data_IF_328365749159
#
_entry.id   IF_328365749159
#
_cell.length_a   1.000
_cell.length_b   1.000
_cell.length_c   1.000
_cell.angle_alpha   90.00
_cell.angle_beta   90.00
_cell.angle_gamma   90.00
#
_symmetry.space_group_name_H-M   'P 1'
#
loop_
_entity.id
_entity.type
_entity.pdbx_description
1 polymer ?
#
# COMPACT_ATOMS: atom_id res chain seq x y z
N UNK A 1 -34.44 0.79 -0.74
CA UNK A 1 -33.67 1.29 -2.26
C UNK A 1 -32.57 2.02 -1.50
N UNK A 2 -31.34 2.13 -1.65
CA UNK A 2 -30.14 2.29 -0.43
C UNK A 2 -29.52 3.89 -1.27
N UNK A 3 -29.46 3.08 -2.39
CA UNK A 3 -29.17 4.16 -3.49
C UNK A 3 -30.01 4.91 -4.97
N UNK A 4 -31.12 5.26 -4.43
CA UNK A 4 -32.01 5.85 -5.75
C UNK A 4 -31.61 6.80 -6.22
N UNK A 5 -30.23 7.54 -5.79
CA UNK A 5 -29.74 8.37 -6.67
C UNK A 5 -28.85 7.73 -7.97
N UNK A 6 -28.03 6.81 -7.48
CA UNK A 6 -27.36 6.02 -8.57
C UNK A 6 -28.10 5.29 -9.39
N UNK A 7 -29.56 4.80 -9.13
CA UNK A 7 -30.01 4.18 -9.70
C UNK A 7 -31.59 4.52 -9.92
N UNK A 8 -32.37 5.31 -10.36
CA UNK A 8 -33.16 6.09 -10.88
C UNK A 8 -34.07 5.54 -11.59
N UNK A 9 -33.76 4.35 -12.12
CA UNK A 9 -34.90 3.41 -13.05
C UNK A 9 -35.39 1.83 -12.01
N UNK A 10 -34.62 2.04 -10.82
CA UNK A 10 -35.10 1.01 -9.97
C UNK A 10 -34.46 -0.45 -10.53
N UNK A 11 -33.44 -0.26 -10.75
CA UNK A 11 -32.11 -1.38 -11.28
C UNK A 11 -32.05 -2.48 -9.92
N UNK A 12 -32.19 -3.95 -10.23
CA UNK A 12 -31.60 -4.73 -9.44
C UNK A 12 -30.29 -5.09 -8.76
N UNK A 13 -29.83 -5.04 -7.87
CA UNK A 13 -28.55 -4.76 -7.59
C UNK A 13 -28.29 -6.45 -7.36
N UNK A 14 -27.06 -7.01 -7.12
CA UNK A 14 -26.56 -8.54 -6.96
C UNK A 14 -27.48 -8.95 -6.48
N UNK A 15 -27.82 -10.44 -6.76
CA UNK A 15 -28.46 -11.70 -6.08
C UNK A 15 -27.85 -13.42 -6.82
N UNK A 16 -28.27 -14.04 -5.63
CA UNK A 16 -27.67 -15.12 -5.75
C UNK A 16 -28.09 -16.10 -6.95
N UNK A 17 -29.01 -15.85 -7.64
CA UNK A 17 -29.34 -15.93 -8.72
C UNK A 17 -29.29 -15.44 -9.74
N UNK A 18 -28.23 -15.35 -9.99
CA UNK A 18 -27.73 -14.28 -11.55
C UNK A 18 -26.74 -15.11 -12.10
N UNK A 19 -27.57 -15.66 -13.13
CA UNK A 19 -26.19 -16.55 -13.95
C UNK A 19 -25.48 -15.54 -14.72
N UNK A 20 -24.28 -16.41 -14.99
CA UNK A 20 -23.63 -16.26 -16.51
C UNK A 20 -24.35 -16.49 -17.84
N UNK A 21 -23.57 -15.37 -18.74
CA UNK A 21 -24.26 -15.80 -20.34
C UNK A 21 -23.32 -17.57 -20.62
N UNK A 22 -24.37 -17.77 -21.92
CA UNK A 22 -24.03 -19.21 -21.68
C UNK A 22 -22.62 -19.75 -22.46
N UNK A 23 -22.07 -19.03 -23.02
CA UNK A 23 -20.44 -19.00 -23.28
C UNK A 23 -19.54 -18.52 -22.47
N UNK A 24 -19.97 -17.63 -21.02
CA UNK A 24 -19.07 -18.13 -20.21
C UNK A 24 -19.55 -18.90 -18.75
N UNK A 25 -19.99 -19.86 -18.90
CA UNK A 25 -20.31 -20.84 -17.86
C UNK A 25 -19.46 -21.71 -18.20
N UNK A 26 -18.76 -22.24 -16.62
CA UNK A 26 -17.96 -23.50 -17.32
C UNK A 26 -18.74 -24.09 -16.35
N UNK A 27 -18.28 -25.76 -16.16
CA UNK A 27 -18.98 -26.59 -15.09
C UNK A 27 -18.92 -25.93 -13.71
N UNK A 28 -17.84 -25.50 -13.39
CA UNK A 28 -17.91 -25.02 -12.19
C UNK A 28 -18.53 -23.80 -11.65
N UNK A 29 -18.76 -22.49 -12.36
CA UNK A 29 -18.68 -21.49 -12.77
C UNK A 29 -19.76 -21.48 -13.63
N UNK A 30 -21.00 -21.41 -12.72
CA UNK A 30 -22.89 -21.14 -13.79
C UNK A 30 -23.05 -19.62 -13.18
N UNK A 31 -22.62 -19.10 -12.25
CA UNK A 31 -23.04 -17.63 -11.50
C UNK A 31 -22.39 -17.02 -11.05
N UNK A 32 -23.06 -15.32 -11.53
CA UNK A 32 -21.80 -14.48 -10.89
C UNK A 32 -21.74 -14.14 -9.79
N UNK A 33 -20.70 -13.95 -9.01
CA UNK A 33 -19.99 -13.81 -8.09
C UNK A 33 -20.40 -11.94 -7.65
N UNK A 34 -20.57 -11.66 -6.30
CA UNK A 34 -20.89 -10.31 -5.99
C UNK A 34 -19.82 -9.63 -6.44
N UNK A 35 -18.43 -10.27 -6.50
CA UNK A 35 -17.25 -9.15 -6.88
C UNK A 35 -17.51 -9.10 -8.18
N UNK A 36 -17.33 -10.02 -9.04
CA UNK A 36 -17.98 -9.72 -11.03
C UNK A 36 -18.57 -8.95 -10.58
N UNK A 37 -19.85 -8.54 -9.89
CA UNK A 37 -20.84 -7.99 -10.68
C UNK A 37 -20.33 -6.50 -9.83
N UNK A 38 -19.81 -6.43 -9.16
CA UNK A 38 -18.82 -4.70 -8.48
C UNK A 38 -17.99 -4.51 -9.20
N UNK A 39 -17.08 -5.38 -9.79
CA UNK A 39 -16.13 -5.34 -10.54
C UNK A 39 -16.27 -4.92 -12.23
N UNK A 40 -17.69 -5.46 -12.55
CA UNK A 40 -18.45 -4.96 -13.88
C UNK A 40 -19.20 -3.66 -13.55
N UNK A 41 -19.24 -3.27 -12.15
CA UNK A 41 -20.15 -1.89 -12.01
C UNK A 41 -19.34 -0.88 -12.14
N UNK A 42 -17.91 -0.94 -11.58
CA UNK A 42 -16.75 -0.27 -11.45
C UNK A 42 -15.77 -0.27 -12.27
N UNK A 43 -16.11 -0.90 -13.46
CA UNK A 43 -15.36 -0.68 -15.07
C UNK A 43 -16.04 0.63 -15.51
N UNK A 44 -14.43 1.41 -15.83
CA UNK A 44 -15.10 2.85 -16.74
C UNK A 44 -15.88 2.14 -17.98
N UNK A 45 -16.68 2.92 -18.59
CA UNK A 45 -17.38 2.12 -20.35
C UNK A 45 -17.38 3.91 -20.70
N UNK A 46 -17.61 3.73 -22.26
CA UNK A 46 -17.60 5.11 -23.15
C UNK A 46 -18.84 5.67 -23.12
N UNK A 47 -19.16 6.47 -22.21
CA UNK A 47 -20.19 7.45 -22.05
C UNK A 47 -20.44 7.84 -20.64
N UNK A 48 -21.51 8.89 -20.23
CA UNK A 48 -21.80 8.87 -19.06
C UNK A 48 -22.29 8.08 -17.78
N UNK A 49 -21.14 7.71 -16.95
CA UNK A 49 -21.47 7.09 -15.55
C UNK A 49 -22.17 7.68 -14.38
N UNK A 50 -22.89 7.69 -14.09
CA UNK A 50 -23.98 8.37 -12.71
C UNK A 50 -22.88 8.13 -11.62
N UNK A 51 -22.45 6.43 -11.63
CA UNK A 51 -21.79 6.23 -10.88
C UNK A 51 -20.40 6.63 -10.19
N UNK A 52 -19.98 6.67 -11.30
CA UNK A 52 -18.81 7.38 -11.64
C UNK A 52 -18.48 9.24 -11.12
N UNK A 53 -19.66 9.82 -11.61
CA UNK A 53 -20.20 11.19 -11.33
C UNK A 53 -20.57 11.80 -10.28
N UNK A 54 -20.75 10.55 -9.09
CA UNK A 54 -21.18 10.28 -7.79
C UNK A 54 -20.33 11.24 -6.22
N UNK A 55 -19.02 11.51 -6.68
CA UNK A 55 -18.26 11.74 -5.79
C UNK A 55 -18.24 11.12 -4.67
N UNK A 56 -18.59 11.71 -3.45
CA UNK A 56 -19.03 11.17 -2.33
C UNK A 56 -19.65 9.85 -1.82
N UNK A 57 -21.12 9.83 -2.86
CA UNK A 57 -21.84 9.28 -2.82
C UNK A 57 -21.18 7.81 -3.75
N UNK A 58 -20.43 8.07 -4.58
CA UNK A 58 -19.54 6.97 -5.17
C UNK A 58 -19.08 6.28 -3.97
N UNK A 59 -17.77 7.15 -3.31
CA UNK A 59 -16.95 6.49 -2.39
C UNK A 59 -17.84 5.26 -1.27
N UNK A 60 -18.74 6.02 -0.87
CA UNK A 60 -19.96 5.46 0.37
C UNK A 60 -20.41 3.72 -0.59
N UNK A 61 -21.15 4.21 -1.86
CA UNK A 61 -21.33 2.51 -2.79
C UNK A 61 -20.02 1.70 -2.73
N UNK A 62 -18.74 2.10 -3.11
CA UNK A 62 -17.87 1.04 -3.04
C UNK A 62 -17.47 0.31 -1.52
N UNK A 63 -17.54 1.41 -0.47
CA UNK A 63 -17.03 0.64 0.76
C UNK A 63 -18.45 -0.45 1.24
N UNK A 64 -19.80 0.29 0.80
CA UNK A 64 -20.77 -0.92 1.10
C UNK A 64 -20.35 -1.87 0.14
N UNK A 65 -20.18 -2.04 -1.20
CA UNK A 65 -20.29 -2.89 -2.03
C UNK A 65 -18.99 -4.07 -1.26
N UNK A 66 -17.97 -3.36 -0.89
CA UNK A 66 -17.00 -4.18 -0.25
C UNK A 66 -17.41 -4.97 1.17
N UNK A 67 -17.89 -3.89 1.96
CA UNK A 67 -18.25 -4.91 2.98
C UNK A 67 -19.55 -5.67 2.65
N UNK A 68 -20.24 -5.26 2.12
CA UNK A 68 -21.23 -6.83 1.53
C UNK A 68 -20.42 -7.99 0.98
N UNK A 69 -19.64 -7.93 -0.11
CA UNK A 69 -18.54 -8.81 -0.58
C UNK A 69 -17.75 -9.69 0.50
N UNK A 70 -17.21 -9.04 1.28
CA UNK A 70 -16.55 -9.74 2.30
C UNK A 70 -17.49 -10.32 3.80
N UNK A 71 -18.52 -9.56 3.97
CA UNK A 71 -19.57 -10.46 4.17
C UNK A 71 -20.12 -11.44 4.05
N UNK A 72 -20.47 -11.74 2.63
CA UNK A 72 -20.70 -12.83 2.24
C UNK A 72 -19.51 -13.88 2.28
N UNK A 73 -18.26 -13.50 2.15
CA UNK A 73 -17.16 -14.48 2.25
C UNK A 73 -17.03 -14.80 3.74
N UNK A 74 -17.04 -14.37 4.51
CA UNK A 74 -17.36 -14.37 6.02
C UNK A 74 -18.07 -15.16 6.54
N UNK A 75 -19.61 -15.40 6.02
CA UNK A 75 -21.02 -15.70 5.94
C UNK A 75 -20.65 -17.43 5.42
N UNK A 76 -19.95 -17.77 4.42
CA UNK A 76 -19.75 -19.04 3.58
C UNK A 76 -18.37 -19.71 4.63
N UNK A 77 -17.62 -18.93 4.91
CA UNK A 77 -16.32 -19.45 6.06
C UNK A 77 -17.31 -19.79 7.35
N UNK A 78 -17.87 -19.13 7.78
CA UNK A 78 -18.71 -19.39 9.01
C UNK A 78 -19.65 -20.97 8.86
N UNK A 79 -20.46 -21.18 7.94
CA UNK A 79 -21.38 -22.07 7.51
C UNK A 79 -20.59 -23.41 7.25
N UNK A 80 -19.45 -23.39 6.52
CA UNK A 80 -18.22 -24.45 5.87
C UNK A 80 -17.82 -24.77 6.68
N UNK A 81 -17.45 -24.73 7.81
CA UNK A 81 -16.23 -24.74 8.89
C UNK A 81 -15.87 -26.32 8.78
N UNK A 82 -16.54 -27.36 8.54
CA UNK A 82 -16.25 -28.34 8.50
C UNK A 82 -15.48 -29.34 7.69
N UNK A 83 -15.09 -28.58 5.90
CA UNK A 83 -14.80 -28.83 5.32
C UNK A 83 -13.29 -28.05 5.31
N UNK A 84 -13.14 -27.56 6.22
CA UNK A 84 -11.17 -26.41 6.30
C UNK A 84 -10.55 -27.58 7.43
N UNK A 85 -10.94 -28.69 7.37
CA UNK A 85 -9.77 -29.93 8.11
C UNK A 85 -9.71 -29.35 9.17
N UNK A 86 -10.62 -28.83 10.20
CA UNK A 86 -10.35 -28.11 11.67
C UNK A 86 -10.43 -29.37 12.69
N UNK A 87 -10.20 -30.41 12.12
CA UNK A 87 -9.78 -31.88 13.17
C UNK A 87 -8.26 -31.61 13.80
N UNK A 88 -7.42 -30.52 13.13
CA UNK A 88 -6.47 -30.34 13.88
C UNK A 88 -6.42 -29.09 15.22
N UNK A 89 -7.38 -28.65 14.86
CA UNK A 89 -7.76 -27.70 16.29
C UNK A 89 -8.58 -28.13 16.95
N UNK A 90 -9.67 -29.44 16.99
CA UNK A 90 -9.72 -29.85 18.08
C UNK A 90 -9.30 -29.96 19.53
N UNK A 91 -8.22 -30.15 19.38
CA UNK A 91 -7.44 -30.51 20.82
C UNK A 91 -7.80 -28.41 21.84
N UNK A 92 -7.46 -27.90 20.60
CA UNK A 92 -7.72 -26.12 20.80
C UNK A 92 -9.17 -26.26 21.56
N UNK A 93 -9.61 -26.53 21.11
CA UNK A 93 -11.41 -26.51 21.03
C UNK A 93 -11.76 -27.53 22.51
N UNK A 94 -11.03 -28.69 22.69
CA UNK A 94 -11.28 -29.13 23.79
C UNK A 94 -10.77 -28.76 25.36
N UNK A 95 -9.60 -27.85 25.09
CA UNK A 95 -8.82 -27.16 26.13
C UNK A 95 -9.75 -25.86 26.40
N UNK A 96 -10.59 -25.45 25.56
CA UNK A 96 -11.30 -23.56 25.72
C UNK A 96 -12.45 -24.14 26.10
N UNK A 97 -13.06 -25.49 26.24
CA UNK A 97 -14.05 -25.98 26.46
C UNK A 97 -14.13 -26.20 27.77
N UNK A 98 -12.47 -27.56 28.30
CA UNK A 98 -12.63 -27.48 29.57
C UNK A 98 -12.43 -26.15 30.38
N UNK A 99 -12.04 -25.23 30.15
CA UNK A 99 -11.56 -23.95 30.93
C UNK A 99 -13.00 -22.75 30.82
N UNK A 100 -13.97 -22.68 29.75
CA UNK A 100 -15.04 -22.40 29.76
C UNK A 100 -15.56 -23.38 31.28
N UNK A 101 -15.75 -24.72 30.89
CA UNK A 101 -16.48 -25.44 32.05
C UNK A 101 -15.91 -25.03 33.51
N UNK A 102 -14.69 -25.03 33.85
CA UNK A 102 -14.41 -24.62 35.57
C UNK A 102 -14.67 -22.97 35.52
N UNK A 103 -14.81 -22.44 34.41
CA UNK A 103 -15.20 -21.46 34.80
C UNK A 103 -16.33 -20.32 35.16
N UNK A 104 -17.43 -21.66 34.49
CA UNK A 104 -18.97 -21.53 34.46
C UNK A 104 -19.49 -19.92 32.89
N UNK A 105 -18.22 -20.37 32.35
CA UNK A 105 -18.75 -19.25 31.12
C UNK A 105 -19.65 -19.86 29.63
N UNK A 106 -20.55 -20.07 29.17
CA UNK A 106 -20.85 -19.95 27.73
C UNK A 106 -19.55 -19.68 26.73
N UNK A 107 -19.38 -21.03 26.40
CA UNK A 107 -18.10 -21.18 24.73
C UNK A 107 -18.83 -20.57 23.70
N UNK A 108 -19.27 -19.43 22.87
CA UNK A 108 -19.08 -19.09 22.02
C UNK A 108 -18.69 -20.50 20.47
N UNK A 109 -19.13 -20.13 19.67
CA UNK A 109 -18.65 -20.64 18.23
C UNK A 109 -17.42 -20.45 17.80
N UNK A 110 -16.39 -21.18 17.87
CA UNK A 110 -15.25 -20.95 17.39
C UNK A 110 -15.26 -20.92 15.53
N UNK A 111 -14.68 -19.39 15.13
CA UNK A 111 -14.70 -19.91 13.66
C UNK A 111 -13.22 -19.31 13.58
N UNK A 112 -12.68 -20.84 12.62
CA UNK A 112 -11.41 -20.62 12.19
C UNK A 112 -11.25 -19.66 10.85
N UNK A 113 -10.67 -18.75 10.59
CA UNK A 113 -10.43 -18.08 9.32
C UNK A 113 -9.07 -18.81 8.81
N UNK A 114 -9.08 -19.64 7.74
CA UNK A 114 -8.68 -19.88 6.55
C UNK A 114 -7.24 -18.32 6.14
N UNK A 115 -5.68 -18.57 5.75
CA UNK A 115 -5.03 -17.87 5.26
C UNK A 115 -5.48 -17.45 4.11
N UNK A 116 -6.14 -17.95 3.48
CA UNK A 116 -6.60 -17.51 2.17
C UNK A 116 -7.79 -16.11 2.59
N UNK A 117 -8.14 -15.85 3.91
CA UNK A 117 -8.91 -14.69 4.12
C UNK A 117 -7.92 -13.83 4.38
N UNK A 118 -7.46 -12.92 3.36
CA UNK A 118 -7.00 -11.69 3.88
C UNK A 118 -7.17 -11.18 4.81
N UNK A 119 -5.93 -10.74 5.85
CA UNK A 119 -5.86 -9.87 7.18
C UNK A 119 -6.46 -11.01 8.42
N UNK A 120 -6.97 -12.09 8.06
CA UNK A 120 -7.31 -13.17 8.98
C UNK A 120 -5.23 -13.72 9.91
N UNK A 121 -5.64 -13.96 11.64
CA UNK A 121 -4.63 -14.15 11.82
C UNK A 121 -3.70 -15.14 11.25
N UNK A 122 -4.18 -16.32 10.26
CA UNK A 122 -3.18 -17.22 9.81
C UNK A 122 -2.85 -16.81 8.83
N UNK A 123 -3.15 -15.71 7.72
CA UNK A 123 -2.60 -14.76 6.49
C UNK A 123 -1.82 -14.30 6.94
N UNK A 124 -1.95 -13.40 8.25
CA UNK A 124 -0.50 -12.88 9.01
C UNK A 124 0.84 -13.46 9.52
N UNK A 125 0.23 -14.68 10.07
CA UNK A 125 1.02 -15.53 10.11
C UNK A 125 1.98 -15.96 9.15
N UNK A 126 1.14 -16.89 8.01
CA UNK A 126 1.97 -17.40 6.69
C UNK A 126 3.00 -16.11 6.08
N UNK A 127 1.91 -15.12 5.71
CA UNK A 127 2.93 -14.04 5.36
C UNK A 127 4.27 -13.69 5.79
N UNK A 128 4.45 -13.70 7.53
CA UNK A 128 5.34 -13.60 8.32
C UNK A 128 6.75 -15.01 7.77
N UNK A 129 5.86 -16.21 8.02
CA UNK A 129 6.54 -17.29 7.45
C UNK A 129 7.57 -17.24 6.28
N UNK A 130 6.83 -17.06 5.73
CA UNK A 130 7.07 -16.86 4.11
C UNK A 130 8.39 -15.37 4.23
N UNK A 131 8.38 -14.81 4.90
CA UNK A 131 8.93 -13.40 4.51
C UNK A 131 10.30 -14.28 5.61
N UNK A 132 10.29 -14.31 6.77
CA UNK A 132 11.22 -15.44 7.33
C UNK A 132 12.33 -16.53 6.58
N UNK A 133 11.29 -17.20 5.71
CA UNK A 133 11.66 -18.31 5.19
C UNK A 133 12.81 -17.45 4.10
N UNK A 134 12.21 -16.94 3.70
CA UNK A 134 12.64 -15.68 2.21
C UNK A 134 14.23 -14.94 3.06
N UNK A 135 13.92 -14.65 3.77
CA UNK A 135 15.47 -14.12 4.55
C UNK A 135 16.20 -15.08 5.06
N UNK A 136 15.76 -16.29 5.58
CA UNK A 136 16.50 -17.72 5.97
C UNK A 136 17.43 -18.20 4.49
N UNK A 137 16.50 -17.99 3.78
CA UNK A 137 17.17 -18.79 1.93
C UNK A 137 18.42 -17.75 1.43
N UNK A 138 18.17 -16.23 1.55
CA UNK A 138 18.67 -15.54 0.49
C UNK A 138 19.32 -14.39 1.77
N UNK A 139 19.24 -14.49 2.94
CA UNK A 139 20.23 -13.54 4.01
C UNK A 139 19.57 -12.31 4.52
N UNK A 140 19.42 -11.55 5.07
CA UNK A 140 19.35 -10.10 5.53
C UNK A 140 18.90 -9.20 3.95
N UNK A 141 17.80 -8.15 3.90
CA UNK A 141 17.54 -7.57 2.93
C UNK A 141 18.91 -6.64 2.69
N UNK A 142 18.81 -6.04 1.96
CA UNK A 142 20.18 -5.01 1.36
C UNK A 142 19.36 -3.72 1.42
N UNK A 143 17.94 -3.67 0.89
CA UNK A 143 17.54 -1.99 0.36
C UNK A 143 15.74 -2.10 1.54
N UNK A 144 15.98 -1.20 2.22
CA UNK A 144 14.14 -0.87 1.93
C UNK A 144 13.31 0.40 1.56
N UNK A 145 12.68 0.22 0.62
CA UNK A 145 12.21 1.38 -0.23
C UNK A 145 11.07 1.53 0.19
N UNK A 146 10.36 2.70 0.44
CA UNK A 146 9.34 3.34 0.53
C UNK A 146 8.08 3.78 -1.09
N UNK A 147 7.70 3.57 -1.35
CA UNK A 147 6.76 3.81 -2.91
C UNK A 147 5.57 4.20 -2.40
N UNK A 148 5.43 6.12 -2.79
CA UNK A 148 4.06 6.66 -2.25
C UNK A 148 3.49 6.93 -3.18
N UNK A 149 2.07 7.31 -3.10
CA UNK A 149 1.34 7.55 -4.01
C UNK A 149 0.94 8.92 -4.05
N UNK A 150 1.23 9.46 -5.38
CA UNK A 150 1.03 11.35 -5.87
C UNK A 150 -0.26 11.18 -6.02
N UNK A 151 -1.11 11.88 -5.65
CA UNK A 151 -2.54 12.14 -6.56
C UNK A 151 -2.56 13.52 -7.64
N UNK A 152 -1.44 13.99 -7.43
CA UNK A 152 -0.69 15.17 -8.57
C UNK A 152 -0.36 14.16 -9.73
N UNK A 153 -0.23 12.99 -10.08
CA UNK A 153 0.28 12.54 -11.09
C UNK A 153 -0.14 12.76 -12.21
N UNK A 154 0.38 12.70 -13.11
CA UNK A 154 -0.53 13.24 -14.17
C UNK A 154 -1.51 12.16 -15.04
N UNK A 155 -1.15 11.20 -14.43
CA UNK A 155 -1.87 9.65 -15.56
C UNK A 155 -3.45 9.61 -14.54
N UNK A 156 -3.58 10.91 -13.72
CA UNK A 156 -4.82 10.28 -12.61
C UNK A 156 -5.29 11.92 -12.92
N UNK A 157 -4.63 12.96 -12.94
CA UNK A 157 -5.09 14.12 -13.66
C UNK A 157 -5.71 13.87 -15.27
N UNK A 158 -4.97 13.87 -15.61
CA UNK A 158 -5.46 13.84 -17.29
C UNK A 158 -6.77 12.91 -17.12
N UNK A 159 -6.90 11.78 -16.20
CA UNK A 159 -8.30 10.52 -16.40
C UNK A 159 -9.25 11.92 -15.73
N UNK A 160 -9.21 12.85 -14.97
CA UNK A 160 -10.30 13.42 -14.24
C UNK A 160 -11.32 14.21 -15.57
N UNK A 161 -12.88 13.73 -15.58
CA UNK A 161 -13.72 14.45 -16.24
C UNK A 161 -14.49 16.01 -15.47
N UNK A 162 -14.58 17.02 -16.28
CA UNK A 162 -15.31 17.75 -15.91
C UNK A 162 -14.99 18.18 -14.41
N UNK A 163 -15.64 18.51 -13.55
CA UNK A 163 -15.64 18.70 -12.04
C UNK A 163 -14.89 18.10 -11.15
N UNK A 164 -14.88 16.91 -11.46
CA UNK A 164 -14.20 15.38 -10.90
C UNK A 164 -12.22 15.96 -10.27
N UNK A 165 -12.10 15.77 -8.91
CA UNK A 165 -11.49 16.13 -8.19
C UNK A 165 -10.60 14.24 -7.92
N UNK A 166 -9.47 14.26 -7.71
CA UNK A 166 -8.50 12.61 -7.89
C UNK A 166 -9.26 11.90 -6.28
N UNK A 167 -9.85 12.90 -5.33
CA UNK A 167 -10.43 12.34 -4.31
C UNK A 167 -11.78 11.71 -4.30
N UNK A 168 -12.23 12.34 -5.36
CA UNK A 168 -13.44 11.48 -5.50
C UNK A 168 -13.33 10.13 -6.75
N UNK A 169 -12.16 9.85 -7.26
CA UNK A 169 -11.73 8.74 -8.31
C UNK A 169 -11.01 7.74 -7.56
N UNK A 170 -11.30 7.12 -6.10
CA UNK A 170 -10.36 6.12 -5.40
C UNK A 170 -9.87 4.73 -6.68
N UNK A 171 -10.82 4.73 -7.67
CA UNK A 171 -10.80 3.42 -8.57
C UNK A 171 -9.57 3.76 -9.86
N UNK A 172 -9.13 4.99 -9.94
CA UNK A 172 -8.48 5.57 -10.66
C UNK A 172 -7.24 5.76 -9.84
N UNK A 173 -7.48 6.26 -8.43
CA UNK A 173 -6.04 6.36 -7.90
C UNK A 173 -5.42 4.74 -7.63
N UNK A 174 -6.08 3.82 -6.62
CA UNK A 174 -5.78 2.70 -7.03
C UNK A 174 -5.23 2.07 -7.91
N UNK A 175 -5.66 2.52 -9.48
CA UNK A 175 -5.40 1.92 -10.76
C UNK A 175 -4.15 2.36 -11.40
N UNK A 176 -3.90 3.65 -11.49
CA UNK A 176 -2.41 4.45 -11.39
C UNK A 176 -1.42 3.76 -10.47
N UNK A 177 -1.14 3.53 -9.12
CA UNK A 177 -0.57 3.24 -8.28
C UNK A 177 -0.35 2.33 -8.45
N UNK A 178 -1.26 0.89 -8.77
CA UNK A 178 -0.70 0.12 -9.16
C UNK A 178 0.31 -0.53 -10.14
N UNK A 179 -0.23 0.51 -11.30
CA UNK A 179 0.79 -0.10 -12.40
C UNK A 179 1.74 0.69 -12.54
N UNK A 180 1.97 2.00 -11.50
CA UNK A 180 3.79 2.74 -11.39
C UNK A 180 4.21 1.64 -10.59
N UNK A 181 3.55 1.01 -9.45
CA UNK A 181 4.31 -0.08 -8.64
C UNK A 181 4.90 -1.15 -9.71
N UNK A 182 3.97 -1.84 -10.59
CA UNK A 182 4.59 -2.60 -11.18
C UNK A 182 5.32 -1.84 -12.06
N UNK A 183 5.41 -1.14 -12.77
CA UNK A 183 6.93 -0.68 -13.46
C UNK A 183 8.06 -0.64 -12.79
N UNK A 184 7.63 0.25 -11.42
CA UNK A 184 8.81 0.36 -10.45
C UNK A 184 9.71 -1.20 -9.98
N UNK A 185 8.47 -1.97 -9.93
CA UNK A 185 9.22 -3.47 -9.72
C UNK A 185 10.05 -4.33 -10.87
N UNK A 186 9.50 -3.84 -12.29
CA UNK A 186 10.11 -3.99 -13.50
C UNK A 186 11.49 -3.38 -13.59
N UNK A 187 11.60 -2.37 -13.50
CA UNK A 187 12.84 -1.82 -13.21
C UNK A 187 13.87 -2.09 -12.23
N UNK A 188 13.37 -2.43 -11.37
CA UNK A 188 14.65 -3.20 -10.43
C UNK A 188 14.73 -4.79 -10.58
N UNK A 189 14.06 -5.30 -10.85
CA UNK A 189 14.27 -6.99 -10.79
C UNK A 189 14.54 -7.24 -12.41
N UNK A 190 13.96 -6.46 -13.47
CA UNK A 190 14.51 -6.96 -14.62
C UNK A 190 15.54 -5.57 -15.37
N UNK A 191 15.21 -4.54 -14.84
CA UNK A 191 16.76 -3.37 -15.82
C UNK A 191 17.33 -3.23 -14.74
N UNK A 192 17.33 -4.08 -13.34
CA UNK A 192 18.49 -4.40 -12.65
C UNK A 192 19.19 -3.01 -12.30
N UNK A 193 18.56 -1.85 -11.99
CA UNK A 193 18.74 -0.37 -11.54
C UNK A 193 19.22 -0.38 -10.07
N UNK A 194 19.19 -1.32 -9.73
CA UNK A 194 19.71 -1.69 -8.14
C UNK A 194 21.19 -2.69 -8.17
N UNK A 195 21.21 -3.29 -9.80
CA UNK A 195 21.96 -4.38 -9.82
C UNK A 195 21.37 -5.85 -9.88
N UNK A 196 21.37 -6.98 -9.75
CA UNK A 196 21.00 -8.03 -9.49
C UNK A 196 19.99 -8.83 -8.47
N UNK A 197 18.94 -8.67 -8.53
CA UNK A 197 18.00 -9.34 -7.31
C UNK A 197 17.56 -10.66 -6.91
N UNK A 198 17.69 -10.88 -6.22
CA UNK A 198 17.48 -12.70 -5.36
C UNK A 198 16.31 -12.72 -4.84
N UNK A 199 15.96 -11.63 -4.27
CA UNK A 199 14.39 -12.05 -3.58
C UNK A 199 14.03 -10.32 -3.20
N UNK A 200 12.88 -10.36 -3.71
CA UNK A 200 11.72 -8.97 -2.99
C UNK A 200 10.76 -9.60 -2.13
N UNK A 201 10.48 -8.94 -1.24
CA UNK A 201 9.01 -8.75 -0.43
C UNK A 201 8.71 -7.35 -0.38
N UNK A 202 7.17 -7.02 -0.78
CA UNK A 202 6.90 -5.59 -0.26
C UNK A 202 5.33 -5.71 0.18
N UNK A 203 4.88 -4.65 0.71
CA UNK A 203 3.28 -5.11 1.59
C UNK A 203 2.73 -3.38 1.35
N UNK A 204 1.65 -3.37 0.08
CA UNK A 204 1.16 -2.30 0.33
C UNK A 204 -0.12 -1.66 1.35
N UNK A 205 0.63 -0.33 2.16
CA UNK A 205 -0.06 -0.50 3.43
C UNK A 205 -1.13 0.92 3.03
N UNK A 206 -2.29 0.59 4.06
CA UNK A 206 -3.40 1.95 3.79
C UNK A 206 -2.85 2.66 5.05
N UNK A 207 -2.10 3.76 4.71
CA UNK A 207 -2.36 5.06 6.30
C UNK A 207 -3.63 5.62 6.24
N UNK A 208 -3.97 5.39 7.63
CA UNK A 208 -5.44 6.30 7.94
C UNK A 208 -5.74 7.90 7.31
N UNK A 209 -4.67 8.45 7.36
CA UNK A 209 -4.19 9.30 6.94
C UNK A 209 -3.48 10.18 5.20
N UNK A 210 -3.64 9.03 4.35
CA UNK A 210 -2.79 8.67 3.28
C UNK A 210 -3.37 7.89 2.31
N UNK A 211 -2.61 8.20 0.87
CA UNK A 211 -2.82 7.31 -0.11
C UNK A 211 -2.20 6.10 0.02
N UNK A 212 -2.02 5.31 -1.02
CA UNK A 212 -1.45 4.23 -0.86
C UNK A 212 0.35 3.83 -1.17
N UNK A 213 0.69 3.26 0.40
CA UNK A 213 1.87 2.93 0.00
C UNK A 213 2.43 1.62 0.31
N UNK A 214 3.36 1.71 -0.63
CA UNK A 214 4.25 0.23 -0.67
C UNK A 214 5.59 0.04 -0.10
N UNK A 215 5.96 -0.56 1.06
CA UNK A 215 7.43 -1.20 1.82
C UNK A 215 7.87 -2.16 1.15
N UNK A 216 8.79 -1.95 0.70
CA UNK A 216 9.63 -2.47 -0.18
C UNK A 216 11.45 -3.45 0.16
N UNK A 217 11.10 -4.73 0.39
CA UNK A 217 12.51 -5.38 0.89
C UNK A 217 13.52 -5.69 -0.14
N UNK A 218 14.28 -5.00 -0.83
CA UNK A 218 15.20 -6.08 -1.58
C UNK A 218 16.31 -6.96 -1.08
N UNK A 219 16.55 -8.33 -1.59
CA UNK A 219 18.04 -8.78 -1.39
C UNK A 219 18.69 -8.96 -2.96
N UNK A 220 19.76 -8.54 -2.53
CA UNK A 220 20.96 -8.15 -3.65
C UNK A 220 21.91 -9.70 -3.77
N UNK A 221 22.20 -10.03 -5.15
CA UNK A 221 23.26 -10.79 -5.25
C UNK A 221 24.51 -10.01 -4.59
N UNK A 222 25.95 -11.25 -4.49
CA UNK A 222 26.68 -11.13 -4.33
C UNK A 222 27.73 -9.95 -4.61
N UNK A 223 27.61 -9.62 -6.13
CA UNK A 223 28.11 -8.61 -6.76
C UNK A 223 27.44 -7.12 -6.60
N UNK A 224 25.73 -6.99 -6.40
CA UNK A 224 25.32 -6.05 -6.13
C UNK A 224 25.41 -5.76 -4.76
N UNK A 225 25.50 -6.11 -4.08
CA UNK A 225 26.23 -5.57 -2.54
C UNK A 225 26.68 -4.65 -2.16
N UNK A 226 26.50 -3.69 -1.37
CA UNK A 226 26.64 -2.04 -1.08
C UNK A 226 27.47 -2.89 0.32
N UNK A 227 28.54 -2.31 0.36
CA UNK A 227 29.88 -2.57 0.88
C UNK A 227 31.17 -1.42 1.37
N UNK A 228 30.57 -0.26 0.38
CA UNK A 228 31.44 0.38 0.51
C UNK A 228 30.75 2.07 0.48
N UNK A 229 31.50 3.52 1.07
CA UNK A 229 30.91 4.65 0.78
C UNK A 229 30.50 5.07 -0.45
N UNK A 230 31.75 4.54 -1.48
CA UNK A 230 30.52 4.72 -3.06
C UNK A 230 29.78 4.51 -3.11
N UNK A 231 29.52 3.26 -2.98
CA UNK A 231 28.23 2.16 -3.21
C UNK A 231 27.14 2.73 -2.65
N UNK A 232 27.00 3.25 -1.28
CA UNK A 232 26.03 3.67 -0.91
C UNK A 232 25.52 4.89 -1.90
N UNK A 233 26.86 6.13 -2.18
CA UNK A 233 26.56 7.13 -2.44
C UNK A 233 25.68 6.91 -4.77
N UNK A 234 26.13 5.79 -4.73
CA UNK A 234 25.11 5.22 -6.23
C UNK A 234 23.80 5.02 -5.89
N UNK A 235 23.42 4.75 -4.79
CA UNK A 235 21.92 4.04 -4.01
C UNK A 235 21.12 5.25 -3.56
N UNK A 236 21.40 6.26 -2.94
CA UNK A 236 21.10 7.37 -1.81
C UNK A 236 22.30 8.46 -2.20
N UNK A 237 21.34 9.55 -2.51
CA UNK A 237 21.45 10.88 -2.46
C UNK A 237 20.84 11.68 -1.44
N UNK A 238 21.83 12.41 -0.73
CA UNK A 238 21.13 13.49 0.29
C UNK A 238 21.07 14.88 0.04
N UNK A 239 21.77 15.10 -1.55
CA UNK A 239 21.69 16.30 -2.30
C UNK A 239 20.49 17.03 -2.84
N UNK A 240 20.45 17.68 -2.87
CA UNK A 240 19.22 18.60 -3.65
C UNK A 240 19.79 18.57 -5.56
N UNK A 241 19.21 17.92 -6.17
CA UNK A 241 19.58 17.67 -7.95
C UNK A 241 19.61 19.15 -8.21
N UNK A 242 21.23 19.15 -9.28
CA UNK A 242 21.02 20.77 -9.96
C UNK A 242 20.07 20.66 -10.67
N UNK A 243 19.39 21.79 -10.45
CA UNK A 243 18.19 22.60 -11.91
C UNK A 243 19.30 23.14 -12.88
N UNK A 244 19.76 23.20 -13.23
CA UNK A 244 20.71 23.51 -14.58
C UNK A 244 21.03 21.94 -15.48
N UNK A 245 21.30 20.76 -14.40
CA UNK A 245 20.96 19.44 -15.61
C UNK A 245 19.72 18.77 -15.60
N UNK A 246 19.11 18.98 -14.31
CA UNK A 246 17.84 18.21 -13.91
C UNK A 246 17.08 19.08 -13.51
N UNK A 247 16.43 19.57 -14.04
CA UNK A 247 15.33 20.84 -13.46
C UNK A 247 13.73 20.09 -13.48
N UNK A 248 13.93 18.41 -13.86
CA UNK A 248 12.55 17.83 -13.27
C UNK A 248 12.58 17.01 -12.01
N UNK A 249 13.61 16.32 -11.85
CA UNK A 249 14.32 15.93 -10.66
C UNK A 249 14.32 16.75 -9.47
N UNK A 250 14.49 18.16 -9.71
CA UNK A 250 14.91 18.96 -8.90
C UNK A 250 13.66 19.18 -8.65
N UNK A 251 12.59 19.71 -9.12
CA UNK A 251 11.01 19.80 -8.80
C UNK A 251 10.51 19.14 -8.46
N UNK A 252 10.94 17.72 -8.39
CA UNK A 252 10.19 16.58 -7.89
C UNK A 252 10.71 16.33 -6.17
N UNK A 253 12.21 16.37 -6.11
CA UNK A 253 12.46 16.14 -4.67
C UNK A 253 12.54 17.14 -4.24
N UNK A 254 12.32 18.52 -4.67
CA UNK A 254 11.81 19.68 -3.54
C UNK A 254 10.74 19.82 -3.29
N UNK A 255 9.59 19.37 -4.00
CA UNK A 255 7.98 19.26 -3.62
C UNK A 255 7.68 17.81 -2.96
N UNK A 256 8.15 17.09 -3.32
CA UNK A 256 8.00 15.55 -2.12
C UNK A 256 8.73 15.27 -1.16
N UNK A 257 9.97 15.43 -1.34
CA UNK A 257 11.08 14.83 -0.60
C UNK A 257 11.72 15.67 0.40
N UNK A 258 11.66 17.16 0.75
CA UNK A 258 12.47 17.88 1.34
C UNK A 258 11.57 18.20 2.62
N UNK A 259 12.28 18.29 3.58
CA UNK A 259 11.67 18.49 4.77
C UNK A 259 10.86 19.62 5.29
N UNK A 260 9.60 19.60 5.52
CA UNK A 260 8.94 21.15 5.63
C UNK A 260 9.44 21.56 6.93
N UNK A 261 9.26 23.11 7.05
CA UNK A 261 9.99 23.92 8.31
C UNK A 261 9.63 23.71 9.01
N UNK A 262 10.42 23.28 10.41
CA UNK A 262 10.31 22.83 11.86
C UNK A 262 11.07 23.77 12.82
N UNK A 263 11.02 23.67 14.33
CA UNK A 263 11.57 24.17 14.76
C UNK A 263 11.34 25.14 15.05
N UNK A 264 12.07 26.52 15.40
CA UNK A 264 11.77 27.92 15.65
C UNK A 264 11.09 28.27 14.30
N UNK A 265 11.11 27.97 13.05
CA UNK A 265 10.49 28.44 11.79
C UNK A 265 8.98 28.06 11.92
N UNK A 266 8.63 26.80 12.54
CA UNK A 266 7.35 26.38 12.57
C UNK A 266 7.32 25.66 13.93
N UNK A 267 7.14 25.70 15.10
CA UNK A 267 6.68 25.09 15.90
C UNK A 267 5.67 24.11 16.10
N UNK A 268 4.83 24.46 15.04
CA UNK A 268 3.46 23.43 14.89
C UNK A 268 3.55 22.79 14.33
N UNK A 269 4.71 22.18 14.06
CA UNK A 269 4.38 20.85 12.69
C UNK A 269 4.28 19.60 13.53
N UNK A 270 4.39 18.35 12.41
CA UNK A 270 4.19 17.38 13.42
C UNK A 270 5.30 16.39 13.58
N UNK A 271 6.66 16.56 13.09
CA UNK A 271 7.73 16.11 13.70
C UNK A 271 8.31 16.78 15.23
N UNK A 272 7.49 18.17 15.69
CA UNK A 272 8.32 18.55 16.59
C UNK A 272 7.49 17.96 17.79
N UNK A 273 8.44 17.22 18.75
CA UNK A 273 8.16 16.89 20.16
C UNK A 273 9.19 17.88 21.12
N UNK A 274 8.56 18.37 22.22
CA UNK A 274 8.96 18.60 23.42
C UNK A 274 9.97 19.88 22.96
N UNK A 275 9.71 20.80 21.63
CA UNK A 275 10.27 21.55 21.39
C UNK A 275 11.22 21.22 20.77
N UNK A 276 12.06 19.91 20.18
CA UNK A 276 12.30 19.30 19.59
C UNK A 276 11.50 18.85 18.19
N UNK A 277 12.70 18.67 17.10
CA UNK A 277 12.35 17.82 15.56
C UNK A 277 12.56 16.62 16.32
N UNK A 278 11.35 15.61 16.65
CA UNK A 278 11.96 13.73 16.76
C UNK A 278 12.66 13.27 15.30
N UNK A 279 12.66 14.20 14.38
CA UNK A 279 13.60 13.52 12.86
C UNK A 279 15.00 14.21 12.95
N UNK A 280 15.36 14.92 14.07
CA UNK A 280 16.90 15.46 14.19
C UNK A 280 17.01 16.36 13.16
N UNK A 281 16.35 17.08 12.58
CA UNK A 281 16.55 17.95 11.20
C UNK A 281 16.93 19.52 12.24
N UNK A 282 17.62 20.60 11.72
CA UNK A 282 18.68 20.57 10.42
C UNK A 282 19.48 19.05 10.59
N UNK A 283 19.65 18.44 9.69
CA UNK A 283 20.93 17.80 9.42
C UNK A 283 22.14 18.57 9.49
N UNK A 284 23.46 17.99 10.03
CA UNK A 284 24.65 18.28 9.44
C UNK A 284 24.84 18.23 8.17
N UNK A 285 25.75 19.20 8.14
CA UNK A 285 26.30 19.27 6.20
C UNK A 285 27.74 18.24 6.79
N UNK A 286 27.98 16.86 5.52
CA UNK A 286 28.99 16.52 5.86
C UNK A 286 29.56 16.15 3.80
N UNK A 287 31.38 16.42 3.89
CA UNK A 287 31.54 16.31 2.94
C UNK A 287 31.27 14.93 1.80
N UNK A 288 31.40 13.57 2.97
CA UNK A 288 31.84 12.57 2.41
C UNK A 288 30.77 11.21 3.17
N UNK A 289 30.15 9.99 2.39
CA UNK A 289 29.50 9.15 3.21
C UNK A 289 30.74 8.98 4.49
N UNK A 290 30.21 8.34 5.86
CA UNK A 290 30.58 7.79 6.76
C UNK A 290 29.92 7.17 7.30
N UNK A 291 30.56 5.94 7.51
CA UNK A 291 30.15 4.66 8.78
C UNK A 291 29.64 5.35 9.89
N UNK A 292 28.82 4.34 10.69
CA UNK A 292 27.63 4.87 11.69
C UNK A 292 27.24 3.77 12.18
N UNK A 293 28.56 3.43 13.86
CA UNK A 293 28.16 2.80 14.61
C UNK A 293 26.90 1.87 15.09
N UNK A 294 25.97 3.12 15.25
CA UNK A 294 24.14 2.75 14.92
C UNK A 294 23.54 2.29 13.89
N UNK A 295 24.41 1.87 12.85
CA UNK A 295 23.39 0.83 11.85
C UNK A 295 23.08 2.38 10.82
N UNK A 296 22.99 3.54 10.90
CA UNK A 296 22.43 4.40 9.02
C UNK A 296 23.86 4.86 9.44
N UNK A 297 24.51 4.90 7.64
CA UNK A 297 25.53 6.06 7.21
C UNK A 297 24.70 7.54 7.54
N UNK A 298 25.92 7.78 7.62
CA UNK A 298 25.69 9.71 7.33
C UNK A 298 25.87 9.81 6.32
N UNK A 299 25.18 9.80 5.37
CA UNK A 299 25.22 10.28 3.92
C UNK A 299 25.74 11.78 4.09
N UNK A 300 27.10 11.43 2.42
CA UNK A 300 27.28 12.91 2.18
C UNK A 300 26.16 13.82 1.83
N UNK A 301 26.23 15.26 2.49
CA UNK A 301 25.60 16.25 1.94
C UNK A 301 26.51 17.60 2.33
N UNK A 302 26.78 17.86 0.83
CA UNK A 302 27.72 19.39 0.91
C UNK A 302 26.71 20.63 1.36
N UNK A 303 27.30 21.63 1.59
CA UNK A 303 26.58 22.64 1.96
C UNK A 303 26.46 23.73 -0.04
N UNK A 304 25.38 23.37 -0.11
CA UNK A 304 25.27 24.23 -1.43
C UNK A 304 24.51 25.19 -1.11
N UNK A 305 24.15 26.61 -2.05
CA UNK A 305 23.47 27.29 -2.17
C UNK A 305 22.15 27.26 -1.32
N UNK A 306 21.17 27.52 -0.66
CA UNK A 306 20.11 27.71 -0.18
C UNK A 306 19.60 27.74 -1.49
N UNK A 307 17.99 27.54 -2.07
CA UNK A 307 17.10 27.40 -3.22
C UNK A 307 15.83 27.80 -2.58
N UNK A 308 15.28 28.88 -3.13
CA UNK A 308 13.48 29.00 -3.34
C UNK A 308 12.63 27.87 -3.15
N UNK A 309 12.07 27.46 -2.53
CA UNK A 309 10.88 26.31 -2.56
C UNK A 309 9.24 26.81 -2.14
N UNK A 310 8.67 28.00 -2.49
CA UNK A 310 7.80 28.41 -2.63
C UNK A 310 8.25 29.67 -1.82
N UNK A 311 7.53 29.69 -0.31
CA UNK A 311 7.78 30.84 0.80
C UNK A 311 9.02 30.47 1.52
N UNK A 312 9.89 29.57 1.52
CA UNK A 312 10.92 29.21 2.18
C UNK A 312 12.00 28.78 1.71
N UNK A 313 13.36 29.28 2.29
CA UNK A 313 14.79 28.75 1.68
C UNK A 313 15.10 27.92 2.45
N UNK A 314 15.43 26.77 1.60
CA UNK A 314 15.62 25.41 1.89
C UNK A 314 16.76 25.15 1.21
N UNK A 315 17.82 24.10 2.06
CA UNK A 315 19.36 23.44 1.52
C UNK A 315 19.30 22.37 1.66
N UNK A 316 20.21 21.59 1.34
CA UNK A 316 20.17 20.05 1.57
C UNK A 316 20.61 19.65 3.27
N UNK A 317 19.66 20.48 4.02
CA UNK A 317 19.87 19.93 5.54
C UNK A 317 18.40 19.67 6.09
#
# INVERSE_FOLDING_TARGET
>A
MTYPLLFPRGECSWNTGMKHVEERRTAKYTRVTQLQYYAYRLSQRNGFSILHNSGKLFQQYIVDAYVKTEGSRLHFLRQNQEDFRIELYRGLLDALECRAHNENMRTGKLIILPSSFQGSPHHLQQNYRDAMAMVRKFGKPDLFMTFTCNPSWSEILNSMEGVQRPEDRPDIIVFVFNMKLKELLEDICKHGIFGTVLAYIYVIEFQKRGLHHAHILLTLDSKSKIRTEDDIDKFVSAELPDPCTDLRLFQIVTKCMAHGPCGTININSPCMRDGQCCKRFPKQFKDDTEENVNGYPFYRRRATEPVQVGKYSIDNR
#
